data_IF_808530747763
#
_entry.id   IF_808530747763
#
_cell.length_a   1.000
_cell.length_b   1.000
_cell.length_c   1.000
_cell.angle_alpha   90.00
_cell.angle_beta   90.00
_cell.angle_gamma   90.00
#
_symmetry.space_group_name_H-M   'P 1'
#
loop_
_entity.id
_entity.type
_entity.pdbx_description
1 polymer ?
#
# COMPACT_ATOMS: atom_id res chain seq x y z
N UNK A 1 24.68 -4.36 -2.27
CA UNK A 1 23.68 -3.13 -2.32
C UNK A 1 22.37 -2.67 -2.34
N UNK A 2 21.71 -3.70 -3.70
CA UNK A 2 20.46 -3.57 -4.12
C UNK A 2 19.06 -4.11 -3.09
N UNK A 3 19.21 -5.06 -2.31
CA UNK A 3 18.38 -5.20 -1.11
C UNK A 3 18.47 -4.09 -0.37
N UNK A 4 19.13 -3.31 0.28
CA UNK A 4 18.68 -2.23 1.17
C UNK A 4 18.20 -0.84 0.43
N UNK A 5 18.06 -0.43 -0.59
CA UNK A 5 17.23 0.34 -1.34
C UNK A 5 15.75 -0.12 -1.98
N UNK A 6 15.60 -1.48 -1.85
CA UNK A 6 14.40 -2.52 -2.07
C UNK A 6 13.68 -2.30 -0.99
N UNK A 7 14.38 -2.48 0.44
CA UNK A 7 13.73 -2.41 1.74
C UNK A 7 13.12 -0.84 2.26
N UNK A 8 14.16 -0.07 1.48
CA UNK A 8 13.89 1.51 1.75
C UNK A 8 12.42 1.50 1.13
N UNK A 9 12.60 1.35 -0.28
CA UNK A 9 11.00 1.52 -1.02
C UNK A 9 10.14 1.14 0.00
N UNK A 10 10.17 0.03 0.36
CA UNK A 10 9.17 -1.37 1.07
C UNK A 10 8.55 -0.01 2.44
N UNK A 11 9.28 0.37 3.06
CA UNK A 11 9.21 0.86 4.24
C UNK A 11 8.86 2.39 3.97
N UNK A 12 9.06 2.92 3.07
CA UNK A 12 8.52 4.53 2.89
C UNK A 12 6.74 4.04 2.54
N UNK A 13 6.61 3.00 1.52
CA UNK A 13 5.56 2.75 0.85
C UNK A 13 4.63 2.58 2.37
N UNK A 14 5.20 1.28 2.91
CA UNK A 14 3.98 0.99 4.23
C UNK A 14 4.41 2.28 5.52
N UNK A 15 4.61 3.34 5.32
CA UNK A 15 4.40 4.78 6.06
C UNK A 15 3.31 5.18 5.68
N UNK A 16 3.54 5.77 3.93
CA UNK A 16 2.28 6.00 3.07
C UNK A 16 0.81 5.36 3.62
N UNK A 17 0.87 3.86 3.63
CA UNK A 17 -0.18 3.36 3.76
C UNK A 17 -0.95 3.39 5.38
N UNK A 18 0.24 3.64 6.44
CA UNK A 18 0.15 4.14 7.83
C UNK A 18 -0.87 5.24 7.65
N UNK A 19 0.05 5.94 7.14
CA UNK A 19 -0.95 7.85 6.93
C UNK A 19 -2.46 7.70 6.42
N UNK A 20 -2.60 7.00 5.45
CA UNK A 20 -3.85 7.10 4.78
C UNK A 20 -4.46 6.64 5.83
N UNK A 21 -4.55 5.67 6.47
CA UNK A 21 -5.41 4.61 7.24
C UNK A 21 -5.69 5.79 8.30
N UNK A 22 -4.74 6.71 9.09
CA UNK A 22 -5.07 7.08 10.33
C UNK A 22 -5.87 8.40 9.38
N UNK A 23 -5.65 8.77 8.27
CA UNK A 23 -6.60 10.12 7.72
C UNK A 23 -8.09 9.34 7.21
N UNK A 24 -7.95 8.12 6.53
CA UNK A 24 -9.46 7.86 6.71
C UNK A 24 -10.34 7.02 8.26
N UNK A 25 -9.38 6.87 9.13
CA UNK A 25 -10.14 6.77 10.91
C UNK A 25 -10.41 8.11 11.65
N UNK A 26 -9.48 9.55 10.94
CA UNK A 26 -9.84 10.74 11.49
C UNK A 26 -11.24 11.17 10.63
N UNK A 27 -10.96 11.12 9.43
CA UNK A 27 -11.92 11.54 8.57
C UNK A 27 -13.37 10.57 8.28
N UNK A 28 -13.59 9.49 8.30
CA UNK A 28 -14.38 8.83 9.01
C UNK A 28 -15.00 8.92 10.07
N UNK A 29 -14.44 9.56 11.10
CA UNK A 29 -15.54 10.16 11.73
C UNK A 29 -16.75 11.18 11.77
N UNK A 30 -16.33 12.28 10.83
CA UNK A 30 -16.90 12.92 10.26
C UNK A 30 -17.98 12.83 9.12
N UNK A 31 -18.18 11.66 8.43
CA UNK A 31 -18.89 11.46 7.04
C UNK A 31 -20.14 10.80 7.07
N UNK A 32 -21.08 10.89 6.80
CA UNK A 32 -22.11 9.46 6.43
C UNK A 32 -21.48 8.21 5.43
N UNK A 33 -21.96 7.13 6.18
CA UNK A 33 -22.02 5.70 5.39
C UNK A 33 -21.71 5.78 3.85
N UNK A 34 -22.19 6.71 3.13
CA UNK A 34 -21.91 6.65 1.91
C UNK A 34 -20.29 7.03 1.44
N UNK A 35 -19.36 7.78 2.13
CA UNK A 35 -18.12 8.19 1.74
C UNK A 35 -17.81 6.97 3.20
N UNK A 36 -17.75 6.18 3.82
CA UNK A 36 -17.14 5.10 4.14
C UNK A 36 -16.99 4.25 2.98
N UNK A 37 -17.86 3.79 2.12
CA UNK A 37 -16.94 2.74 0.96
C UNK A 37 -16.59 3.29 -0.01
N UNK A 38 -16.73 4.51 -0.03
CA UNK A 38 -15.96 5.58 -1.54
C UNK A 38 -14.23 5.29 -0.92
N UNK A 39 -14.06 5.72 0.44
CA UNK A 39 -13.00 5.80 1.38
C UNK A 39 -12.53 4.17 1.33
N UNK A 40 -13.34 3.37 1.57
CA UNK A 40 -12.53 1.72 1.81
C UNK A 40 -12.44 1.16 0.56
N UNK A 41 -13.07 1.33 -0.89
CA UNK A 41 -12.65 1.08 -2.16
C UNK A 41 -11.18 1.60 -2.50
N UNK A 42 -11.07 3.50 -2.25
CA UNK A 42 -9.76 3.86 -2.16
C UNK A 42 -8.64 3.22 -1.36
N UNK A 43 -9.11 2.49 -0.21
CA UNK A 43 -7.83 2.03 0.31
C UNK A 43 -7.59 0.57 -0.26
N UNK A 44 -8.83 -0.26 -0.53
CA UNK A 44 -8.55 -1.59 -1.49
C UNK A 44 -7.91 -1.46 -2.75
N UNK A 45 -8.09 -0.06 -3.45
CA UNK A 45 -7.53 0.00 -5.05
C UNK A 45 -5.44 -0.07 -4.12
N UNK A 46 -5.73 0.37 -3.26
CA UNK A 46 -4.50 1.13 -2.76
C UNK A 46 -3.40 -0.34 -1.94
N UNK A 47 -4.34 -0.92 -1.81
CA UNK A 47 -3.68 -2.31 -1.53
C UNK A 47 -3.22 -2.95 -2.30
N UNK A 48 -4.04 -3.36 -3.32
CA UNK A 48 -4.13 -3.91 -4.52
C UNK A 48 -3.22 -3.61 -5.46
N UNK A 49 -3.02 -2.59 -5.78
CA UNK A 49 -1.57 -1.81 -6.46
C UNK A 49 -0.03 -2.18 -5.69
N UNK A 50 -0.02 -2.26 -4.46
CA UNK A 50 0.67 -2.69 -3.64
C UNK A 50 0.93 -3.89 -3.74
N UNK A 51 -0.16 -4.94 -3.35
CA UNK A 51 0.36 -6.24 -3.91
C UNK A 51 0.85 -6.53 -5.09
N UNK A 52 0.05 -6.10 -6.10
CA UNK A 52 0.92 -6.26 -8.18
C UNK A 52 2.18 -5.67 -7.75
N UNK A 53 2.91 -4.33 -7.13
CA UNK A 53 4.22 -3.99 -7.38
C UNK A 53 4.92 -5.30 -6.93
N UNK A 54 4.76 -5.78 -5.64
CA UNK A 54 5.23 -7.01 -4.61
C UNK A 54 5.58 -7.99 -5.48
N UNK A 55 4.48 -8.30 -6.13
CA UNK A 55 4.54 -9.93 -6.61
C UNK A 55 5.41 -9.51 -7.85
N UNK A 56 5.15 -8.47 -8.90
CA UNK A 56 5.87 -8.38 -9.96
C UNK A 56 7.47 -8.27 -9.39
N UNK A 57 7.93 -7.61 -8.80
CA UNK A 57 9.67 -7.34 -7.83
C UNK A 57 9.75 -8.67 -7.25
N UNK A 58 8.86 -9.06 -6.79
CA UNK A 58 8.90 -10.88 -6.27
C UNK A 58 9.26 -11.84 -7.57
N UNK A 59 8.55 -12.06 -8.72
CA UNK A 59 8.98 -12.72 -9.94
C UNK A 59 9.88 -12.48 -10.10
N UNK A 60 10.32 -11.67 -10.54
CA UNK A 60 11.52 -10.68 -11.08
C UNK A 60 12.91 -11.29 -10.36
N UNK A 61 12.83 -10.84 -8.97
CA UNK A 61 13.84 -11.93 -7.92
C UNK A 61 13.84 -13.23 -8.04
N UNK A 62 12.96 -14.06 -8.27
CA UNK A 62 12.54 -15.48 -8.36
C UNK A 62 13.50 -15.84 -9.47
N UNK A 63 13.13 -15.12 -10.89
CA UNK A 63 13.40 -15.54 -11.93
C UNK A 63 15.47 -15.01 -12.31
N UNK A 64 15.86 -14.71 -11.03
CA UNK A 64 17.05 -13.75 -10.96
C UNK A 64 17.85 -15.03 -10.24
N UNK A 65 17.37 -16.01 -9.41
CA UNK A 65 17.94 -16.63 -8.32
C UNK A 65 18.11 -18.40 -8.84
N UNK A 66 17.09 -18.17 -10.43
CA UNK A 66 17.75 -19.45 -10.79
C UNK A 66 19.00 -19.40 -12.18
#
# INVERSE_FOLDING_TARGET
MKKCVILKVISILFALMTLLAISCAITGTGSGFLDLSNIARAVCIGIAVICGILAVITWKYAESTV
#
